data_IF_858328152684
#
_entry.id   IF_858328152684
#
_cell.length_a   1.000
_cell.length_b   1.000
_cell.length_c   1.000
_cell.angle_alpha   90.00
_cell.angle_beta   90.00
_cell.angle_gamma   90.00
#
_symmetry.space_group_name_H-M   'P 1'
#
loop_
_entity.id
_entity.type
_entity.pdbx_description
1 polymer ?
#
# COMPACT_ATOMS: atom_id res chain seq x y z
N UNK A 1 5.72 -5.71 41.64
CA UNK A 1 4.72 -6.75 41.20
C UNK A 1 4.22 -5.73 40.26
N UNK A 2 4.04 -5.77 38.87
CA UNK A 2 3.18 -5.45 38.25
C UNK A 2 2.16 -6.42 38.25
N UNK A 3 0.71 -5.39 38.58
CA UNK A 3 -0.68 -6.16 37.99
C UNK A 3 -0.97 -6.56 37.08
N UNK A 4 -1.03 -8.36 36.35
CA UNK A 4 -1.05 -8.55 34.84
C UNK A 4 -2.31 -7.73 34.46
N UNK A 5 -3.31 -7.16 35.55
CA UNK A 5 -4.44 -6.12 34.66
C UNK A 5 -4.19 -5.36 33.80
N UNK A 6 -2.45 -4.70 34.29
CA UNK A 6 -2.17 -3.03 33.94
C UNK A 6 -1.42 -3.51 32.67
N UNK A 7 -1.07 -4.97 32.40
CA UNK A 7 -0.08 -4.95 31.46
C UNK A 7 -1.07 -5.23 30.03
N UNK A 8 -1.90 -6.07 30.22
CA UNK A 8 -3.16 -6.07 29.24
C UNK A 8 -3.73 -4.76 28.79
N UNK A 9 -4.38 -3.49 29.55
CA UNK A 9 -4.85 -2.47 29.30
C UNK A 9 -3.78 -2.02 28.30
N UNK A 10 -2.24 -1.96 28.46
CA UNK A 10 -1.06 -1.34 27.97
C UNK A 10 -1.11 -1.64 26.40
N UNK A 11 -1.62 -3.10 25.65
CA UNK A 11 -1.63 -3.42 24.62
C UNK A 11 -2.64 -3.26 23.99
N UNK A 12 -3.57 -2.77 24.27
CA UNK A 12 -4.99 -2.32 23.74
C UNK A 12 -4.58 -1.62 22.65
N UNK A 13 -5.51 -0.98 21.87
CA UNK A 13 -5.84 0.57 21.02
C UNK A 13 -5.64 1.17 21.31
N UNK A 14 -5.24 2.28 21.49
CA UNK A 14 -6.11 3.66 22.18
C UNK A 14 -7.53 3.64 22.41
N UNK A 15 -7.95 3.31 21.47
CA UNK A 15 -9.20 4.11 21.05
C UNK A 15 -10.46 2.97 21.60
N UNK A 16 -9.91 1.76 21.98
CA UNK A 16 -10.43 0.40 23.09
C UNK A 16 -10.75 0.08 24.09
N UNK A 17 -9.44 1.27 24.81
CA UNK A 17 -9.00 1.44 26.49
C UNK A 17 -10.61 1.55 27.01
N UNK A 18 -10.89 2.34 26.49
CA UNK A 18 -12.36 2.95 27.65
C UNK A 18 -13.16 1.69 27.29
N UNK A 19 -13.87 1.78 26.16
CA UNK A 19 -14.57 0.57 26.00
C UNK A 19 -14.85 -0.65 26.66
N UNK A 20 -13.36 -1.02 26.59
CA UNK A 20 -13.15 -2.06 27.67
C UNK A 20 -13.21 -2.25 29.04
N UNK A 21 -12.76 -1.18 29.44
CA UNK A 21 -12.91 -0.56 30.96
C UNK A 21 -14.47 -0.61 31.23
N UNK A 22 -15.00 0.03 31.07
CA UNK A 22 -16.62 0.55 30.94
C UNK A 22 -17.08 -1.30 31.11
N UNK A 23 -17.09 -2.06 30.07
CA UNK A 23 -17.36 -3.31 30.38
C UNK A 23 -16.93 -4.03 31.56
N UNK A 24 -15.61 -4.01 31.64
CA UNK A 24 -15.10 -4.50 33.17
C UNK A 24 -15.47 -4.08 34.66
N UNK A 25 -16.21 -2.44 34.46
CA UNK A 25 -16.55 -1.79 35.23
C UNK A 25 -18.04 -2.29 35.61
N UNK A 26 -18.91 -2.78 34.69
CA UNK A 26 -20.05 -3.07 34.70
C UNK A 26 -20.68 -4.57 33.53
N UNK A 27 -19.81 -5.98 33.89
CA UNK A 27 -20.05 -6.79 32.71
C UNK A 27 -21.73 -7.13 32.71
N UNK A 28 -22.09 -6.98 33.88
CA UNK A 28 -24.01 -7.70 33.73
C UNK A 28 -24.58 -6.54 32.78
N UNK A 29 -24.11 -5.62 32.69
CA UNK A 29 -24.73 -4.39 31.56
C UNK A 29 -25.05 -4.97 29.99
N UNK A 30 -25.99 -4.92 29.55
CA UNK A 30 -25.84 -5.58 27.66
C UNK A 30 -25.28 -4.43 27.17
N UNK A 31 -24.09 -4.58 26.02
CA UNK A 31 -23.40 -4.06 25.48
C UNK A 31 -23.53 -4.50 24.13
N UNK A 32 -23.99 -3.09 23.02
CA UNK A 32 -23.77 -3.81 21.75
C UNK A 32 -22.69 -3.27 21.02
N UNK A 33 -21.48 -3.57 20.41
CA UNK A 33 -20.41 -2.91 20.26
C UNK A 33 -19.84 -3.25 19.09
N UNK A 34 -19.72 -2.73 17.75
CA UNK A 34 -19.11 -2.97 16.92
C UNK A 34 -17.58 -2.69 16.61
N UNK A 35 -16.49 -3.36 16.80
CA UNK A 35 -15.77 -3.29 16.62
C UNK A 35 -14.93 -3.35 15.23
N UNK A 36 -14.36 -2.33 14.02
CA UNK A 36 -14.24 -2.38 12.46
C UNK A 36 -12.53 -2.36 12.24
N UNK A 37 -12.28 -2.00 11.68
CA UNK A 37 -10.97 -1.91 10.92
C UNK A 37 -10.33 -3.05 10.08
N UNK A 38 -8.81 -2.67 9.38
CA UNK A 38 -8.13 -3.81 8.36
C UNK A 38 -7.55 -4.74 9.23
N UNK A 39 -6.75 -5.59 8.26
CA UNK A 39 -6.45 -6.27 8.77
C UNK A 39 -5.02 -5.88 9.72
N UNK A 40 -5.31 -6.63 11.32
CA UNK A 40 -4.13 -6.55 11.72
C UNK A 40 -4.01 -5.44 12.93
N UNK A 41 -4.93 -4.54 12.95
CA UNK A 41 -5.32 -3.42 13.04
C UNK A 41 -5.37 -3.62 14.85
N UNK A 42 -6.30 -4.78 15.51
CA UNK A 42 -5.81 -5.12 16.82
C UNK A 42 -7.41 -5.81 17.14
N UNK A 43 -8.41 -6.12 16.10
CA UNK A 43 -9.60 -6.52 16.40
C UNK A 43 -9.74 -7.22 17.44
N UNK A 44 -9.29 -8.35 17.10
CA UNK A 44 -9.02 -10.26 18.03
C UNK A 44 -8.41 -9.81 19.21
N UNK A 45 -7.53 -9.07 19.46
CA UNK A 45 -6.67 -8.46 21.21
C UNK A 45 -7.78 -7.59 21.35
N UNK A 46 -8.92 -6.76 21.41
CA UNK A 46 -10.06 -6.22 21.41
C UNK A 46 -11.20 -7.20 21.98
N UNK A 47 -11.44 -8.08 21.22
CA UNK A 47 -12.64 -8.94 21.47
C UNK A 47 -11.93 -9.95 22.68
N UNK A 48 -10.50 -10.43 22.67
CA UNK A 48 -10.23 -11.51 23.67
C UNK A 48 -10.45 -10.63 25.03
N UNK A 49 -9.71 -9.35 25.23
CA UNK A 49 -9.83 -8.75 26.39
C UNK A 49 -11.70 -8.50 26.84
N UNK A 50 -12.24 -8.39 26.02
CA UNK A 50 -13.94 -8.41 26.10
C UNK A 50 -14.36 -9.67 26.87
N UNK A 51 -13.90 -10.86 25.87
CA UNK A 51 -14.47 -12.18 26.35
C UNK A 51 -13.65 -12.42 27.73
N UNK A 52 -12.31 -12.01 28.16
CA UNK A 52 -11.96 -12.06 29.47
C UNK A 52 -12.66 -11.11 30.50
N UNK A 53 -12.98 -9.95 30.50
CA UNK A 53 -13.91 -9.71 31.30
C UNK A 53 -15.29 -10.10 31.80
N UNK A 54 -15.89 -10.59 30.72
CA UNK A 54 -17.44 -11.71 30.55
C UNK A 54 -16.81 -13.00 30.90
N UNK A 55 -15.76 -13.40 31.07
CA UNK A 55 -15.36 -14.83 31.42
C UNK A 55 -15.52 -14.61 33.26
N UNK A 56 -14.39 -13.22 33.49
CA UNK A 56 -14.09 -13.06 34.82
C UNK A 56 -15.37 -12.63 35.67
N UNK A 57 -16.77 -12.46 35.03
CA UNK A 57 -18.38 -12.48 35.59
C UNK A 57 -18.91 -13.31 35.52
N UNK A 58 -18.15 -14.61 35.27
CA UNK A 58 -18.97 -15.95 34.96
C UNK A 58 -20.14 -15.63 34.03
N UNK A 59 -19.76 -15.09 32.75
CA UNK A 59 -20.89 -14.67 31.86
C UNK A 59 -20.97 -16.28 30.94
N UNK A 60 -21.68 -16.70 30.39
CA UNK A 60 -21.22 -17.25 29.01
C UNK A 60 -20.85 -16.61 27.87
N UNK A 61 -19.83 -17.02 27.40
CA UNK A 61 -19.52 -16.02 25.98
C UNK A 61 -19.51 -17.01 24.54
N UNK A 62 -20.42 -16.95 23.54
CA UNK A 62 -20.26 -17.20 22.34
C UNK A 62 -19.26 -16.71 21.42
N UNK A 63 -18.79 -17.41 20.44
CA UNK A 63 -17.96 -16.62 19.52
C UNK A 63 -18.23 -17.16 17.71
N UNK A 64 -19.82 -17.59 18.18
CA UNK A 64 -20.66 -17.40 17.08
C UNK A 64 -22.14 -17.13 17.28
N UNK A 65 -22.80 -17.06 16.05
CA UNK A 65 -24.42 -16.65 16.37
C UNK A 65 -24.59 -17.86 17.30
N UNK A 66 -26.47 -17.56 17.96
CA UNK A 66 -26.55 -18.56 19.20
C UNK A 66 -27.39 -19.22 18.31
N UNK A 67 -27.29 -20.75 19.04
CA UNK A 67 -28.34 -21.44 18.80
C UNK A 67 -29.06 -22.22 19.98
N UNK A 68 -30.53 -22.82 19.52
CA UNK A 68 -31.50 -22.97 20.66
C UNK A 68 -31.12 -24.00 22.22
N UNK A 69 -29.67 -24.62 21.71
CA UNK A 69 -29.34 -25.45 23.02
C UNK A 69 -27.99 -24.63 23.50
N UNK A 70 -28.18 -23.37 23.38
CA UNK A 70 -27.11 -22.56 23.79
C UNK A 70 -27.37 -21.75 25.55
N UNK A 71 -27.21 -21.59 26.49
CA UNK A 71 -26.80 -20.75 27.55
C UNK A 71 -28.03 -19.71 27.15
N UNK A 72 -29.45 -19.64 27.87
CA UNK A 72 -29.63 -18.62 27.65
C UNK A 72 -29.30 -17.10 28.33
N UNK A 73 -28.87 -15.94 27.90
CA UNK A 73 -28.34 -14.68 28.08
C UNK A 73 -27.08 -14.97 28.40
N UNK A 74 -26.26 -15.33 27.19
CA UNK A 74 -25.26 -15.97 26.77
C UNK A 74 -24.54 -14.46 25.93
N UNK A 75 -23.24 -13.89 26.25
CA UNK A 75 -22.92 -12.78 25.13
C UNK A 75 -22.46 -13.11 24.12
N UNK A 76 -22.34 -12.87 23.03
CA UNK A 76 -21.66 -13.33 21.72
C UNK A 76 -21.18 -12.05 21.24
N UNK A 77 -19.73 -12.79 20.95
CA UNK A 77 -18.76 -11.74 20.94
C UNK A 77 -17.98 -12.68 19.63
N UNK A 78 -18.28 -12.13 18.62
CA UNK A 78 -18.09 -12.86 16.71
C UNK A 78 -16.98 -11.87 16.14
N UNK A 79 -16.03 -12.63 15.62
CA UNK A 79 -14.58 -12.35 15.16
C UNK A 79 -14.74 -12.53 13.63
N UNK A 80 -14.62 -11.50 13.12
CA UNK A 80 -14.14 -11.79 11.45
C UNK A 80 -15.55 -12.15 10.96
N UNK A 81 -16.72 -11.38 11.46
CA UNK A 81 -18.00 -11.39 11.04
C UNK A 81 -18.16 -11.03 9.86
N UNK A 82 -17.51 -10.59 8.91
CA UNK A 82 -17.34 -10.57 7.52
C UNK A 82 -17.10 -11.91 6.69
N UNK A 83 -16.81 -12.33 7.29
CA UNK A 83 -16.81 -14.28 6.78
C UNK A 83 -18.14 -15.03 7.10
N UNK A 84 -19.02 -14.49 8.05
CA UNK A 84 -20.27 -15.35 8.19
C UNK A 84 -21.24 -14.80 6.91
N UNK A 85 -22.07 -16.61 6.57
CA UNK A 85 -23.04 -15.81 5.52
C UNK A 85 -24.68 -15.44 6.10
N UNK A 86 -24.85 -15.10 5.50
CA UNK A 86 -26.21 -14.03 5.17
C UNK A 86 -27.03 -14.36 6.41
N UNK A 87 -27.45 -15.89 6.15
CA UNK A 87 -28.49 -16.10 6.87
C UNK A 87 -27.89 -15.86 8.53
N UNK A 88 -26.49 -16.29 8.73
CA UNK A 88 -25.97 -16.11 10.43
C UNK A 88 -25.96 -14.49 10.45
N UNK A 89 -25.60 -13.35 9.82
CA UNK A 89 -25.66 -12.41 9.65
C UNK A 89 -27.27 -11.89 10.17
N UNK A 90 -27.78 -12.18 9.36
CA UNK A 90 -29.30 -11.95 9.68
C UNK A 90 -29.90 -12.14 11.20
N UNK A 91 -29.29 -13.46 11.84
CA UNK A 91 -29.70 -13.61 12.74
C UNK A 91 -28.94 -12.95 13.89
N UNK A 92 -27.61 -12.75 13.75
CA UNK A 92 -26.91 -11.43 14.59
C UNK A 92 -28.04 -10.50 14.84
N UNK A 93 -28.12 -9.74 13.26
CA UNK A 93 -29.27 -8.26 13.66
C UNK A 93 -30.40 -8.43 14.17
N UNK A 94 -30.98 -9.66 14.29
CA UNK A 94 -32.13 -10.21 15.01
C UNK A 94 -31.91 -10.05 16.47
N UNK A 95 -30.71 -10.64 16.87
CA UNK A 95 -30.48 -10.15 18.51
C UNK A 95 -30.24 -9.01 18.85
N UNK A 96 -29.23 -7.72 17.88
CA UNK A 96 -29.05 -6.83 18.19
C UNK A 96 -30.74 -6.10 18.83
N UNK A 97 -31.70 -6.37 18.01
CA UNK A 97 -32.88 -5.65 18.83
C UNK A 97 -33.84 -6.09 19.92
N UNK A 98 -32.73 -7.46 20.19
CA UNK A 98 -33.37 -7.95 21.83
C UNK A 98 -32.54 -6.65 23.00
N UNK A 99 -33.28 -5.62 23.77
CA UNK A 99 -32.05 -4.50 24.43
C UNK A 99 -31.58 -5.63 25.58
N UNK A 100 -31.78 -7.05 26.06
CA UNK A 100 -30.75 -7.25 27.06
C UNK A 100 -29.37 -8.16 26.73
N UNK A 101 -29.62 -8.14 25.28
CA UNK A 101 -28.54 -9.08 25.10
C UNK A 101 -27.33 -8.41 24.70
N UNK A 102 -26.02 -9.39 25.00
CA UNK A 102 -24.54 -8.48 24.53
C UNK A 102 -24.26 -8.93 23.49
N UNK A 103 -24.24 -8.30 22.35
CA UNK A 103 -23.54 -8.28 20.81
C UNK A 103 -21.96 -7.69 20.82
N UNK A 104 -21.21 -8.18 20.38
CA UNK A 104 -19.73 -7.48 20.30
C UNK A 104 -19.28 -8.11 19.14
N UNK A 105 -19.25 -7.68 18.46
CA UNK A 105 -18.45 -8.01 16.66
C UNK A 105 -18.06 -7.15 16.25
N UNK A 106 -16.51 -7.82 15.53
CA UNK A 106 -15.29 -7.45 15.14
C UNK A 106 -15.51 -7.76 13.30
N UNK A 107 -15.33 -6.82 12.26
CA UNK A 107 -15.48 -7.03 11.30
C UNK A 107 -14.67 -6.30 10.39
N UNK A 108 -14.25 -6.62 9.27
CA UNK A 108 -13.48 -5.75 8.48
C UNK A 108 -14.51 -4.60 7.93
N UNK A 109 -14.58 -3.19 7.28
CA UNK A 109 -15.66 -2.53 6.94
C UNK A 109 -15.68 -2.61 5.46
N UNK A 110 -16.43 -3.50 4.84
CA UNK A 110 -16.60 -3.64 3.73
C UNK A 110 -17.97 -3.21 3.03
N UNK A 111 -17.81 -2.05 2.50
CA UNK A 111 -19.00 -1.51 1.98
C UNK A 111 -20.19 -2.15 1.50
N UNK A 112 -19.51 -3.02 -0.17
CA UNK A 112 -20.50 -3.86 -0.69
C UNK A 112 -21.10 -5.40 -0.43
N UNK A 113 -21.43 -5.23 0.61
CA UNK A 113 -21.87 -6.55 1.39
C UNK A 113 -23.22 -6.65 2.79
N UNK A 114 -24.03 -6.57 1.78
CA UNK A 114 -25.14 -5.93 1.86
C UNK A 114 -25.91 -6.52 3.44
N UNK A 115 -25.72 -7.95 3.81
CA UNK A 115 -26.14 -8.35 5.08
C UNK A 115 -25.32 -7.72 6.31
N UNK A 116 -23.90 -7.94 6.29
CA UNK A 116 -22.92 -6.86 7.15
C UNK A 116 -23.53 -5.40 7.13
N UNK A 117 -23.63 -5.00 6.15
CA UNK A 117 -23.95 -3.50 6.14
C UNK A 117 -25.42 -3.41 7.08
N UNK A 118 -26.26 -4.49 7.04
CA UNK A 118 -27.80 -4.39 7.78
C UNK A 118 -26.92 -4.42 9.29
N UNK A 119 -26.48 -5.80 9.86
CA UNK A 119 -25.53 -5.64 10.97
C UNK A 119 -25.20 -4.10 11.51
N UNK A 120 -24.12 -3.80 11.08
CA UNK A 120 -23.37 -2.68 11.20
C UNK A 120 -24.14 -1.73 11.36
N UNK A 121 -25.19 -1.12 10.58
CA UNK A 121 -25.85 0.07 11.00
C UNK A 121 -27.03 -0.37 12.06
N UNK A 122 -27.83 -1.92 12.40
CA UNK A 122 -28.31 -1.80 13.82
C UNK A 122 -27.72 -1.87 14.99
N UNK A 123 -25.73 -1.96 15.06
CA UNK A 123 -25.32 -1.95 15.82
C UNK A 123 -24.88 -0.50 16.39
N UNK A 124 -24.82 0.28 15.06
CA UNK A 124 -24.32 1.85 15.40
C UNK A 124 -25.30 2.50 15.93
N UNK A 125 -26.36 2.06 15.74
CA UNK A 125 -28.23 2.66 16.26
C UNK A 125 -27.45 2.74 17.75
N UNK A 126 -27.26 2.07 18.21
CA UNK A 126 -26.73 1.86 19.52
C UNK A 126 -25.45 2.28 20.49
N UNK A 127 -24.65 2.53 19.99
CA UNK A 127 -23.29 2.89 20.07
C UNK A 127 -22.17 2.85 18.37
N UNK A 128 -21.62 4.13 18.22
CA UNK A 128 -20.78 4.46 17.38
C UNK A 128 -20.03 3.52 17.40
N UNK A 129 -19.44 3.21 16.46
CA UNK A 129 -18.44 1.83 15.91
C UNK A 129 -17.08 1.94 16.55
N UNK A 130 -16.11 1.15 17.34
CA UNK A 130 -14.94 1.64 17.63
C UNK A 130 -14.05 0.91 16.32
N UNK A 131 -14.19 2.03 15.86
CA UNK A 131 -12.42 2.15 14.76
C UNK A 131 -11.22 1.67 14.93
N UNK A 132 -10.74 0.68 14.84
CA UNK A 132 -9.32 0.36 14.87
C UNK A 132 -8.53 0.67 13.17
N UNK A 133 -7.87 1.52 13.55
CA UNK A 133 -6.66 2.10 12.46
C UNK A 133 -5.33 1.23 12.24
N UNK A 134 -4.36 2.26 12.11
CA UNK A 134 -2.99 2.24 12.02
C UNK A 134 -2.71 2.99 13.37
N UNK A 135 -1.64 2.89 14.00
CA UNK A 135 -1.18 3.70 14.90
C UNK A 135 -0.76 4.94 14.79
N UNK A 136 -0.88 6.18 15.84
CA UNK A 136 -0.44 7.32 15.16
C UNK A 136 1.61 7.47 15.99
N UNK A 137 2.37 8.41 15.23
CA UNK A 137 3.34 8.43 15.72
C UNK A 137 3.83 8.67 17.09
N UNK A 138 3.23 8.83 18.04
CA UNK A 138 2.79 9.03 19.23
C UNK A 138 2.88 7.80 20.01
N UNK A 139 1.70 7.13 19.94
CA UNK A 139 1.63 5.62 20.28
C UNK A 139 2.41 4.79 20.23
N UNK A 140 2.88 4.93 18.65
CA UNK A 140 4.15 4.05 17.88
C UNK A 140 5.52 4.47 19.23
N UNK A 141 5.65 5.18 19.16
CA UNK A 141 6.61 5.70 20.64
C UNK A 141 6.85 5.12 22.06
N UNK A 142 5.23 5.82 22.15
CA UNK A 142 5.46 5.06 23.62
C UNK A 142 5.38 3.25 23.47
N UNK A 143 4.48 2.59 22.53
CA UNK A 143 5.11 1.58 22.81
C UNK A 143 6.65 0.72 23.02
N UNK A 144 7.23 1.82 21.64
CA UNK A 144 8.99 1.29 21.52
C UNK A 144 9.42 1.49 23.27
N UNK A 145 9.03 2.60 23.38
CA UNK A 145 9.37 3.16 24.77
C UNK A 145 9.10 2.32 25.51
N UNK A 146 8.01 2.05 26.46
CA UNK A 146 7.57 1.10 26.87
C UNK A 146 8.38 -0.38 26.84
N UNK A 147 8.79 -0.85 25.51
CA UNK A 147 9.58 -2.16 25.46
C UNK A 147 11.35 -1.84 25.93
N UNK A 148 11.71 -0.80 25.65
CA UNK A 148 13.28 -0.43 25.33
C UNK A 148 13.73 -0.08 27.05
N UNK A 149 12.47 0.41 27.99
CA UNK A 149 12.77 1.21 29.05
C UNK A 149 13.04 2.65 28.79
N UNK A 150 13.22 2.94 27.65
CA UNK A 150 13.48 4.55 27.82
C UNK A 150 12.84 4.76 25.99
N UNK A 151 12.97 6.59 26.14
CA UNK A 151 11.96 6.68 25.17
C UNK A 151 13.00 6.75 23.81
N UNK A 152 12.14 6.59 22.78
CA UNK A 152 12.95 6.56 21.74
C UNK A 152 13.40 7.50 20.75
N UNK A 153 14.48 7.46 20.18
CA UNK A 153 14.76 8.57 19.10
C UNK A 153 13.95 8.75 18.19
N UNK A 154 13.68 9.56 17.46
CA UNK A 154 12.74 10.17 16.65
C UNK A 154 12.83 9.55 15.08
N UNK A 155 14.24 8.95 14.95
CA UNK A 155 14.58 8.50 13.75
C UNK A 155 13.94 6.82 13.49
N UNK A 156 14.19 6.59 14.78
CA UNK A 156 13.95 5.02 15.33
C UNK A 156 11.95 5.19 14.55
N UNK A 157 11.43 6.00 15.55
CA UNK A 157 9.99 6.43 15.08
C UNK A 157 9.33 6.55 14.02
N UNK A 158 10.32 7.36 12.95
CA UNK A 158 10.28 7.42 11.67
C UNK A 158 10.55 5.71 11.15
N UNK A 159 11.61 5.46 11.05
CA UNK A 159 11.39 4.22 11.00
C UNK A 159 10.51 3.12 10.96
N UNK A 160 10.20 2.97 12.28
CA UNK A 160 8.86 1.83 12.84
C UNK A 160 7.58 2.82 11.65
N UNK A 161 7.23 3.49 11.62
CA UNK A 161 6.07 3.74 11.05
C UNK A 161 6.14 3.46 9.53
N UNK A 162 7.37 3.83 8.74
CA UNK A 162 7.85 3.65 7.59
C UNK A 162 7.79 2.41 6.74
N UNK A 163 8.11 1.40 7.79
CA UNK A 163 8.76 -0.14 7.72
C UNK A 163 7.15 -0.33 7.94
N UNK A 164 6.15 -0.22 8.84
CA UNK A 164 5.07 -0.91 9.53
C UNK A 164 3.42 0.02 9.34
N UNK A 165 3.87 1.28 8.82
CA UNK A 165 2.32 2.08 8.51
C UNK A 165 1.79 1.80 9.96
N UNK A 166 2.47 2.24 11.19
CA UNK A 166 1.66 2.20 12.24
C UNK A 166 0.69 0.67 12.74
N UNK A 167 0.76 -0.23 11.27
CA UNK A 167 0.17 -1.70 11.84
C UNK A 167 0.63 -2.33 13.14
N UNK A 168 -0.49 -2.30 14.12
CA UNK A 168 0.18 -3.30 15.39
C UNK A 168 0.48 -4.45 14.93
N UNK A 169 0.22 -5.50 14.26
CA UNK A 169 1.00 -6.78 13.76
C UNK A 169 2.45 -6.66 13.43
N UNK A 170 2.75 -5.74 12.81
CA UNK A 170 3.99 -5.55 12.33
C UNK A 170 4.82 -4.98 13.36
N UNK A 171 4.56 -4.18 13.71
CA UNK A 171 4.94 -3.01 15.24
C UNK A 171 5.49 -3.80 16.49
N UNK A 172 5.10 -4.80 16.73
CA UNK A 172 5.33 -5.74 17.72
C UNK A 172 6.82 -6.29 17.11
N UNK A 173 6.72 -7.07 16.35
CA UNK A 173 8.16 -7.90 15.50
C UNK A 173 9.33 -6.57 15.28
N UNK A 174 9.00 -5.64 14.85
CA UNK A 174 9.46 -4.33 14.77
C UNK A 174 10.57 -3.71 15.85
N UNK A 175 9.65 -3.21 16.58
CA UNK A 175 10.14 -2.78 18.15
C UNK A 175 10.92 -3.89 18.69
N UNK A 176 10.96 -5.47 18.72
CA UNK A 176 11.85 -5.72 19.30
C UNK A 176 12.84 -6.32 18.36
N UNK A 177 12.75 -5.97 17.64
CA UNK A 177 13.92 -5.84 16.75
C UNK A 177 14.68 -4.69 16.38
N UNK A 178 14.49 -3.77 17.44
CA UNK A 178 15.17 -2.49 17.10
C UNK A 178 16.54 -2.49 17.42
N UNK A 179 16.83 -2.84 18.51
CA UNK A 179 17.92 -3.39 19.49
C UNK A 179 19.47 -3.74 18.19
N UNK A 180 18.98 -4.73 17.20
CA UNK A 180 19.64 -4.99 16.36
C UNK A 180 20.01 -4.11 15.21
N UNK A 181 19.10 -2.99 14.89
CA UNK A 181 19.40 -1.87 14.25
C UNK A 181 18.35 -1.99 12.74
N UNK A 182 18.71 -0.70 12.02
CA UNK A 182 17.36 -0.39 11.25
C UNK A 182 16.93 -1.41 10.61
N UNK A 183 18.11 -2.41 9.85
CA UNK A 183 18.03 -3.08 9.26
C UNK A 183 16.69 -4.77 9.84
N UNK A 184 17.49 -4.86 10.86
CA UNK A 184 16.73 -5.92 11.32
C UNK A 184 15.04 -5.13 11.56
N UNK A 185 14.69 -4.12 11.84
CA UNK A 185 13.71 -3.33 12.29
C UNK A 185 12.98 -3.91 10.10
N UNK A 186 13.42 -3.57 9.35
CA UNK A 186 12.93 -3.58 8.45
C UNK A 186 12.17 -5.05 7.74
N UNK A 187 13.12 -6.03 8.28
CA UNK A 187 13.36 -7.58 7.61
C UNK A 187 12.28 -8.20 8.87
N UNK A 188 12.28 -7.51 10.77
CA UNK A 188 11.36 -8.39 10.98
C UNK A 188 9.71 -7.51 10.82
N UNK A 189 9.52 -6.33 10.25
CA UNK A 189 8.29 -6.09 9.85
C UNK A 189 7.73 -6.42 8.31
N UNK A 190 8.83 -6.96 7.48
CA UNK A 190 8.67 -7.85 6.45
C UNK A 190 8.24 -8.84 6.80
N UNK A 191 8.77 -10.31 7.40
CA UNK A 191 9.05 -11.76 7.52
C UNK A 191 6.90 -11.40 8.48
N UNK A 192 6.97 -10.16 9.06
CA UNK A 192 5.62 -10.59 9.57
C UNK A 192 4.13 -10.22 8.74
N UNK A 193 4.79 -9.72 7.81
CA UNK A 193 4.05 -8.69 6.76
C UNK A 193 3.60 -10.29 5.74
N UNK A 194 4.49 -10.82 5.50
CA UNK A 194 4.79 -12.23 4.27
C UNK A 194 4.43 -13.21 5.12
N UNK A 195 4.30 -13.46 6.23
CA UNK A 195 3.57 -14.41 7.03
C UNK A 195 1.85 -14.57 7.21
N UNK A 196 1.53 -12.64 7.29
CA UNK A 196 0.06 -12.85 7.50
C UNK A 196 -0.80 -12.67 6.06
N UNK A 197 -0.20 -12.06 4.74
CA UNK A 197 -0.23 -12.28 3.25
C UNK A 197 -0.41 -13.48 3.09
N UNK A 198 0.01 -14.81 3.45
CA UNK A 198 0.18 -16.15 3.21
C UNK A 198 -1.27 -16.38 3.65
N UNK A 199 -1.99 -15.90 4.55
CA UNK A 199 -3.08 -16.46 4.93
C UNK A 199 -4.17 -15.86 4.18
N UNK A 200 -4.19 -15.04 3.55
CA UNK A 200 -5.26 -14.41 2.35
C UNK A 200 -5.32 -15.72 1.15
N UNK A 201 -6.52 -15.40 0.57
CA UNK A 201 -6.74 -16.02 -0.82
C UNK A 201 -6.39 -15.35 -1.72
N UNK A 202 -5.99 -16.49 -2.78
CA UNK A 202 -5.32 -15.96 -4.18
C UNK A 202 -5.86 -14.49 -4.86
N UNK A 203 -7.21 -14.83 -5.13
CA UNK A 203 -7.83 -13.93 -5.90
C UNK A 203 -7.49 -12.14 -5.00
N UNK A 204 -7.62 -12.23 -3.19
CA UNK A 204 -7.60 -11.06 -3.06
C UNK A 204 -5.80 -10.53 -2.85
N UNK A 205 -5.20 -11.60 -3.15
CA UNK A 205 -3.61 -11.28 -3.30
C UNK A 205 -3.74 -10.19 -4.75
N UNK A 206 -3.71 -11.05 -5.79
CA UNK A 206 -3.69 -10.81 -6.70
C UNK A 206 -4.69 -9.02 -7.17
N UNK A 207 -5.69 -9.03 -6.53
CA UNK A 207 -6.02 -7.94 -6.30
C UNK A 207 -5.09 -6.55 -5.38
N UNK A 208 -4.63 -7.17 -4.54
CA UNK A 208 -3.52 -6.23 -3.73
C UNK A 208 -2.49 -5.82 -4.81
N UNK A 209 -2.07 -6.76 -5.19
CA UNK A 209 -1.19 -7.15 -6.24
C UNK A 209 -1.16 -5.97 -7.26
N UNK A 210 -2.24 -5.65 -7.78
CA UNK A 210 -2.61 -4.71 -9.01
C UNK A 210 -2.65 -3.00 -8.00
N UNK A 211 -3.47 -3.32 -7.02
CA UNK A 211 -3.88 -2.42 -6.40
C UNK A 211 -3.00 -1.17 -5.57
N UNK A 212 -2.08 -2.34 -5.29
CA UNK A 212 -0.57 -1.25 -4.99
C UNK A 212 0.39 -1.03 -6.01
N UNK A 213 0.39 -1.17 -7.17
CA UNK A 213 0.56 -0.55 -8.44
C UNK A 213 0.25 0.98 -8.59
N UNK A 214 -1.44 0.91 -8.32
CA UNK A 214 -1.46 2.60 -8.02
C UNK A 214 -3.39 2.56 -7.42
N UNK A 215 -3.27 3.74 -6.69
CA UNK A 215 -4.56 3.60 -6.02
C UNK A 215 -5.74 4.16 -6.50
N UNK A 216 -5.25 4.24 -7.37
CA UNK A 216 -6.47 4.82 -8.33
C UNK A 216 -6.83 4.07 -9.50
N UNK A 217 -6.23 2.53 -9.60
CA UNK A 217 -6.84 1.55 -10.46
C UNK A 217 -8.17 0.98 -9.58
N UNK A 218 -9.70 0.68 -9.96
CA UNK A 218 -10.58 0.49 -9.89
C UNK A 218 -10.75 -0.71 -9.96
N UNK A 219 -12.56 -1.26 -9.87
CA UNK A 219 -12.69 -2.55 -10.07
C UNK A 219 -12.98 -2.87 -11.37
N UNK A 220 -12.80 -1.70 -12.57
CA UNK A 220 -12.81 -2.43 -13.89
C UNK A 220 -11.33 -2.86 -14.21
N UNK A 221 -10.64 -2.46 -14.03
CA UNK A 221 -8.95 -2.72 -14.23
C UNK A 221 -8.76 -3.65 -13.36
N UNK A 222 -9.69 -3.91 -12.95
CA UNK A 222 -8.95 -5.28 -11.72
C UNK A 222 -9.66 -6.39 -12.57
N UNK A 223 -10.94 -6.04 -12.83
CA UNK A 223 -11.63 -7.06 -13.74
C UNK A 223 -11.02 -7.19 -15.13
N UNK A 224 -10.56 -6.30 -15.97
CA UNK A 224 -9.88 -6.52 -17.09
C UNK A 224 -8.45 -7.15 -16.81
N UNK A 225 -7.80 -6.95 -15.69
CA UNK A 225 -6.40 -7.54 -15.53
C UNK A 225 -6.74 -8.92 -15.04
N UNK A 226 -7.06 -9.65 -14.40
CA UNK A 226 -7.28 -10.67 -13.87
C UNK A 226 -8.22 -11.56 -14.41
N UNK A 227 -8.80 -10.74 -15.61
CA UNK A 227 -10.17 -11.62 -16.11
C UNK A 227 -11.12 -12.41 -15.92
N UNK A 228 -11.83 -11.31 -14.68
CA UNK A 228 -12.80 -12.12 -13.63
C UNK A 228 -14.14 -11.25 -13.68
N UNK A 229 -15.22 -11.83 -13.53
CA UNK A 229 -16.37 -10.87 -13.87
C UNK A 229 -16.59 -9.46 -12.72
N UNK A 230 -17.29 -8.60 -13.53
CA UNK A 230 -16.85 -7.06 -12.96
C UNK A 230 -17.34 -6.71 -11.41
N UNK A 231 -18.58 -7.86 -11.01
CA UNK A 231 -19.19 -8.14 -9.91
C UNK A 231 -18.15 -8.42 -8.86
N UNK A 232 -17.30 -9.74 -9.05
CA UNK A 232 -16.62 -10.53 -8.64
C UNK A 232 -15.03 -9.37 -8.09
N UNK A 233 -14.46 -8.64 -9.23
CA UNK A 233 -13.68 -7.44 -9.37
C UNK A 233 -14.19 -6.20 -7.80
N UNK A 234 -15.33 -5.95 -8.45
CA UNK A 234 -16.14 -5.11 -7.03
C UNK A 234 -15.76 -5.45 -5.77
N UNK A 235 -16.06 -6.91 -5.25
CA UNK A 235 -16.07 -7.52 -3.97
C UNK A 235 -14.63 -7.50 -3.69
N UNK A 236 -13.80 -7.99 -4.23
CA UNK A 236 -12.44 -8.11 -4.55
C UNK A 236 -11.79 -6.66 -3.95
N UNK A 237 -11.59 -6.06 -5.09
CA UNK A 237 -11.56 -4.41 -4.58
C UNK A 237 -12.00 -3.78 -3.45
N UNK A 238 -13.20 -4.31 -3.31
CA UNK A 238 -13.64 -3.71 -1.73
C UNK A 238 -13.02 -4.19 -0.13
N UNK A 239 -13.25 -6.17 -0.22
CA UNK A 239 -11.93 -6.84 0.26
C UNK A 239 -10.67 -5.46 0.64
N UNK A 240 -10.15 -5.79 -0.44
CA UNK A 240 -8.56 -5.31 -0.67
C UNK A 240 -8.78 -3.59 0.03
N UNK A 241 -9.63 -2.74 -0.35
CA UNK A 241 -9.48 -1.49 0.43
C UNK A 241 -9.82 -2.22 2.13
N UNK A 242 -10.52 -2.70 2.05
CA UNK A 242 -11.36 -2.73 3.65
C UNK A 242 -10.34 -3.82 4.76
N UNK A 243 -9.15 -4.44 3.80
CA UNK A 243 -7.98 -4.75 4.72
C UNK A 243 -6.93 -4.03 5.28
N UNK A 244 -6.88 -2.56 4.40
CA UNK A 244 -6.14 -1.34 5.23
C UNK A 244 -4.91 -1.58 4.95
N UNK A 245 -4.19 -2.60 4.31
CA UNK A 245 -2.29 -2.49 3.67
C UNK A 245 -2.69 -1.79 2.56
N UNK A 246 -3.75 -1.22 1.34
CA UNK A 246 -3.76 -0.18 0.65
C UNK A 246 -3.94 0.96 1.34
N UNK A 247 -3.18 1.95 1.74
CA UNK A 247 -4.17 3.08 1.94
C UNK A 247 -3.36 4.32 1.29
N UNK A 248 -3.95 5.75 0.82
CA UNK A 248 -3.54 6.31 0.35
C UNK A 248 -2.11 7.10 1.76
N UNK A 249 -2.08 7.21 2.68
CA UNK A 249 -1.69 7.58 3.93
C UNK A 249 -0.29 6.45 3.90
N UNK A 250 -0.51 5.38 3.81
CA UNK A 250 0.95 4.81 4.21
C UNK A 250 2.17 5.09 3.42
N UNK A 251 3.18 5.09 3.71
CA UNK A 251 4.37 5.35 3.58
C UNK A 251 4.82 4.39 2.14
N UNK A 252 5.51 5.41 1.10
CA UNK A 252 5.96 4.56 -0.25
C UNK A 252 6.09 3.36 0.01
N UNK A 253 7.55 3.01 0.66
CA UNK A 253 8.34 2.04 1.18
C UNK A 253 7.32 1.18 1.62
N UNK A 254 6.40 1.17 2.62
CA UNK A 254 5.54 0.15 2.91
C UNK A 254 4.79 -0.16 1.98
N UNK A 255 4.24 0.52 1.28
CA UNK A 255 3.64 -0.14 0.13
C UNK A 255 3.88 -0.70 -1.04
N UNK A 256 5.09 -0.67 -1.29
CA UNK A 256 6.42 -1.37 -1.97
C UNK A 256 6.70 -2.80 -1.52
N UNK A 257 6.47 -2.38 -0.20
CA UNK A 257 7.48 -4.02 0.73
C UNK A 257 5.30 -4.82 0.54
N UNK A 258 4.62 -4.58 0.63
CA UNK A 258 3.40 -5.34 0.19
C UNK A 258 3.34 -5.51 -0.90
N UNK A 259 3.45 -4.81 -2.22
CA UNK A 259 3.67 -5.47 -3.31
C UNK A 259 5.11 -6.08 -3.63
N UNK A 260 6.02 -6.05 -2.77
CA UNK A 260 7.22 -7.12 -3.08
C UNK A 260 6.94 -8.68 -2.16
N UNK A 261 6.25 -8.34 -1.24
CA UNK A 261 6.01 -9.43 -0.11
C UNK A 261 4.59 -10.52 -0.92
N UNK A 262 3.66 -9.77 -1.75
CA UNK A 262 2.62 -10.65 -2.36
C UNK A 262 3.35 -11.08 -3.92
N UNK A 263 4.29 -10.57 -4.62
CA UNK A 263 5.35 -10.72 -5.62
C UNK A 263 6.37 -12.10 -5.41
N UNK A 264 6.57 -12.15 -3.88
CA UNK A 264 7.06 -13.31 -3.24
C UNK A 264 6.26 -14.55 -2.97
N UNK A 265 4.96 -14.37 -2.92
CA UNK A 265 4.11 -15.34 -2.37
C UNK A 265 3.72 -15.83 -3.66
N UNK A 266 3.28 -14.88 -4.74
CA UNK A 266 2.85 -15.78 -6.09
C UNK A 266 3.56 -16.09 -7.07
N UNK A 267 5.28 -15.73 -6.86
CA UNK A 267 6.13 -15.83 -7.98
C UNK A 267 6.27 -15.12 -8.81
N UNK A 268 7.84 -14.93 -9.47
CA UNK A 268 8.13 -14.13 -10.54
C UNK A 268 7.00 -14.47 -12.17
N UNK A 269 6.74 -15.98 -12.42
CA UNK A 269 5.95 -16.01 -12.99
C UNK A 269 4.71 -15.32 -12.92
N UNK A 270 3.61 -15.77 -12.02
CA UNK A 270 2.50 -14.93 -12.09
C UNK A 270 2.74 -13.48 -11.40
N UNK A 271 3.66 -13.01 -11.12
CA UNK A 271 3.94 -11.33 -10.98
C UNK A 271 3.93 -11.11 -12.52
N UNK A 272 4.96 -11.64 -12.99
CA UNK A 272 5.25 -10.80 -14.31
C UNK A 272 4.02 -10.75 -15.35
N UNK A 273 3.25 -11.81 -15.53
CA UNK A 273 2.04 -12.44 -16.21
C UNK A 273 0.73 -11.22 -15.96
N UNK A 274 0.52 -10.98 -14.40
CA UNK A 274 -0.40 -9.65 -13.91
C UNK A 274 0.36 -8.66 -13.96
N UNK A 275 1.06 -7.98 -14.23
CA UNK A 275 1.77 -6.76 -14.58
C UNK A 275 1.53 -6.75 -16.11
N UNK A 276 2.01 -7.78 -16.83
CA UNK A 276 1.72 -7.26 -18.58
C UNK A 276 0.12 -7.44 -18.60
N UNK A 277 -0.85 -7.99 -18.12
CA UNK A 277 -2.03 -8.06 -17.98
C UNK A 277 -2.50 -6.68 -17.97
N UNK A 278 -2.21 -6.17 -17.00
CA UNK A 278 -2.97 -5.10 -16.42
C UNK A 278 -1.89 -3.73 -17.19
N UNK A 279 -0.34 -3.74 -18.03
CA UNK A 279 -0.03 -2.69 -19.07
C UNK A 279 -0.84 -2.72 -20.29
N UNK A 280 -1.53 -3.85 -20.35
CA UNK A 280 -2.08 -4.47 -22.11
C UNK A 280 -3.58 -3.97 -21.84
N UNK A 281 -3.95 -4.10 -20.35
CA UNK A 281 -5.59 -3.34 -20.23
C UNK A 281 -4.97 -1.93 -20.62
N UNK A 282 -4.15 -1.18 -19.44
CA UNK A 282 -4.07 0.05 -19.56
C UNK A 282 -4.13 0.97 -20.61
N UNK A 283 -3.58 0.03 -21.95
CA UNK A 283 -2.84 0.82 -23.22
C UNK A 283 -4.39 0.49 -23.89
N UNK A 284 -5.05 -0.39 -23.93
CA UNK A 284 -6.12 -0.92 -24.71
C UNK A 284 -7.10 0.59 -24.12
N UNK A 285 -6.67 0.43 -23.29
CA UNK A 285 -8.43 1.72 -23.11
C UNK A 285 -7.36 3.01 -22.68
N UNK A 286 -6.70 3.12 -23.15
CA UNK A 286 -5.80 4.27 -22.90
C UNK A 286 -5.93 5.48 -21.70
N UNK A 287 -5.30 5.04 -20.70
CA UNK A 287 -5.77 4.78 -19.17
C UNK A 287 -4.25 5.23 -18.78
N UNK A 288 -3.06 4.31 -19.30
CA UNK A 288 -1.71 4.41 -18.65
C UNK A 288 -1.21 6.07 -18.01
N UNK A 289 -0.77 5.89 -17.68
CA UNK A 289 -0.65 7.01 -16.50
C UNK A 289 1.06 6.42 -16.62
N UNK A 290 1.48 8.20 -17.08
CA UNK A 290 3.17 8.31 -16.74
C UNK A 290 3.65 7.68 -14.99
N UNK A 291 3.26 7.72 -14.17
CA UNK A 291 3.06 7.42 -12.88
C UNK A 291 3.12 5.98 -12.61
N UNK A 292 1.95 5.08 -13.19
CA UNK A 292 1.94 3.72 -13.16
C UNK A 292 2.98 2.98 -14.28
N UNK A 293 3.14 3.90 -15.23
CA UNK A 293 4.31 3.37 -16.23
C UNK A 293 5.91 3.19 -15.49
N UNK A 294 5.96 4.32 -14.54
CA UNK A 294 7.19 3.72 -14.08
C UNK A 294 6.77 2.95 -12.99
N UNK A 295 6.09 2.93 -12.25
CA UNK A 295 6.14 1.79 -11.40
C UNK A 295 6.56 0.52 -11.66
N UNK A 296 6.15 0.15 -13.10
CA UNK A 296 6.21 -0.87 -13.29
C UNK A 296 7.30 -1.43 -14.27
N UNK A 297 8.23 0.07 -14.77
CA UNK A 297 9.72 -0.27 -14.72
C UNK A 297 10.43 -0.09 -13.28
N UNK A 298 9.77 0.69 -12.71
CA UNK A 298 11.34 0.35 -11.41
C UNK A 298 10.99 -0.96 -10.77
N UNK A 299 9.57 -1.84 -10.79
CA UNK A 299 9.63 -3.07 -10.27
C UNK A 299 10.32 -4.27 -11.47
N UNK A 300 11.02 -3.81 -12.22
CA UNK A 300 11.77 -4.19 -13.63
C UNK A 300 10.31 -5.17 -14.57
N UNK A 301 9.63 -4.34 -14.70
CA UNK A 301 8.71 -5.00 -15.87
C UNK A 301 9.95 -4.58 -17.35
N UNK A 302 10.33 -5.00 -18.08
CA UNK A 302 10.75 -5.63 -19.18
C UNK A 302 10.04 -6.35 -20.48
N UNK A 303 9.24 -4.88 -21.15
CA UNK A 303 8.03 -5.15 -22.39
C UNK A 303 8.58 -4.44 -22.98
N UNK A 304 8.13 -4.38 -24.23
CA UNK A 304 8.56 -2.98 -25.48
C UNK A 304 7.33 -2.33 -25.72
N UNK A 305 6.36 -2.51 -25.21
CA UNK A 305 4.82 -2.00 -25.24
C UNK A 305 5.23 -0.42 -24.09
N UNK A 306 6.25 -1.26 -22.82
CA UNK A 306 5.98 -0.08 -21.85
C UNK A 306 7.27 0.42 -22.05
N UNK A 307 8.38 0.31 -22.85
CA UNK A 307 9.46 1.26 -23.22
C UNK A 307 9.00 1.87 -24.11
N UNK A 308 8.28 1.55 -25.07
CA UNK A 308 7.87 2.45 -26.01
C UNK A 308 6.89 3.60 -25.08
N UNK A 309 5.91 3.11 -24.54
CA UNK A 309 4.69 3.91 -23.78
C UNK A 309 5.43 5.13 -22.68
N UNK A 310 6.63 4.62 -22.17
CA UNK A 310 7.17 5.59 -21.27
C UNK A 310 8.20 6.68 -22.09
N UNK A 311 8.28 6.23 -23.56
CA UNK A 311 9.47 7.58 -24.28
C UNK A 311 8.19 8.49 -24.80
N UNK A 312 6.80 7.54 -25.28
CA UNK A 312 6.49 8.89 -25.67
C UNK A 312 5.35 9.65 -24.71
N UNK A 313 5.39 8.90 -23.16
CA UNK A 313 4.88 9.94 -22.13
C UNK A 313 6.03 11.22 -21.84
N UNK A 314 7.35 9.99 -21.77
CA UNK A 314 8.55 11.64 -22.11
C UNK A 314 8.51 12.70 -22.77
N UNK A 315 8.16 11.84 -24.09
CA UNK A 315 7.98 13.18 -25.19
C UNK A 315 6.98 14.30 -24.84
N UNK A 316 6.07 14.54 -24.12
CA UNK A 316 4.88 14.83 -23.76
C UNK A 316 5.22 15.87 -22.90
N UNK A 317 6.30 15.33 -22.22
CA UNK A 317 6.59 15.60 -20.77
C UNK A 317 7.91 17.27 -20.71
N UNK A 318 8.31 17.21 -21.92
CA UNK A 318 9.58 17.99 -22.18
C UNK A 318 9.48 19.66 -21.63
N UNK A 319 8.09 20.10 -21.43
CA UNK A 319 8.09 21.18 -20.24
C UNK A 319 8.64 20.76 -18.51
N UNK A 320 8.90 19.57 -18.36
CA UNK A 320 9.68 18.92 -17.35
C UNK A 320 10.74 18.16 -17.13
N UNK A 321 11.88 18.63 -17.39
CA UNK A 321 12.93 18.03 -18.01
C UNK A 321 13.27 16.79 -16.62
N UNK A 322 13.19 16.95 -15.61
CA UNK A 322 13.54 16.10 -14.83
C UNK A 322 12.46 14.77 -14.46
N UNK A 323 11.48 15.48 -15.21
CA UNK A 323 10.41 14.38 -14.96
C UNK A 323 10.36 13.08 -16.75
N UNK A 324 11.04 14.20 -17.62
CA UNK A 324 10.97 13.58 -19.10
C UNK A 324 12.41 12.45 -18.93
N UNK A 325 13.62 13.24 -17.92
CA UNK A 325 14.49 11.83 -17.91
C UNK A 325 14.96 10.94 -17.14
N UNK A 326 13.76 11.03 -15.76
CA UNK A 326 13.12 9.83 -15.50
C UNK A 326 12.34 8.98 -16.44
N UNK A 327 11.33 9.33 -17.56
CA UNK A 327 11.18 8.74 -17.67
C UNK A 327 11.55 8.01 -18.88
N UNK A 328 12.73 8.92 -19.88
CA UNK A 328 13.47 8.22 -20.69
C UNK A 328 14.70 7.01 -19.93
N UNK A 329 14.76 7.53 -19.14
CA UNK A 329 15.76 6.20 -18.17
C UNK A 329 14.84 4.89 -17.82
N UNK A 330 13.44 4.86 -17.54
CA UNK A 330 13.05 3.92 -17.33
C UNK A 330 12.68 3.36 -18.49
N UNK A 331 12.22 3.89 -19.69
CA UNK A 331 12.14 3.58 -20.76
C UNK A 331 13.48 2.52 -21.61
N UNK A 332 14.54 3.13 -21.38
CA UNK A 332 15.64 2.31 -21.58
C UNK A 332 15.98 0.97 -20.82
N UNK A 333 15.67 1.07 -19.40
CA UNK A 333 15.42 0.15 -18.87
C UNK A 333 14.41 -1.04 -18.98
N UNK A 334 13.76 -0.44 -19.51
CA UNK A 334 12.23 -1.27 -19.66
C UNK A 334 12.75 -1.98 -21.06
N UNK A 335 13.54 -1.72 -22.07
CA UNK A 335 14.47 -2.40 -23.02
C UNK A 335 14.15 -1.32 -24.41
N UNK A 336 13.86 -0.38 -24.02
CA UNK A 336 14.01 0.86 -25.55
C UNK A 336 15.10 1.00 -25.62
N UNK A 337 15.55 1.18 -27.30
CA UNK A 337 16.91 1.09 -27.71
C UNK A 337 16.65 2.54 -28.38
N UNK A 338 17.59 3.35 -28.89
CA UNK A 338 17.76 4.92 -29.18
C UNK A 338 17.33 6.05 -28.83
N UNK A 339 17.61 5.96 -27.26
CA UNK A 339 17.00 6.87 -26.59
C UNK A 339 17.81 7.88 -26.40
N UNK A 340 19.12 7.47 -26.20
CA UNK A 340 20.33 8.45 -25.47
C UNK A 340 20.29 9.83 -25.95
N UNK A 341 19.79 9.97 -26.92
CA UNK A 341 19.94 11.15 -27.30
C UNK A 341 18.90 12.04 -26.70
N UNK A 342 17.63 11.64 -26.36
CA UNK A 342 16.71 12.25 -25.65
C UNK A 342 16.98 12.94 -24.03
N UNK A 343 17.19 11.37 -23.37
CA UNK A 343 18.03 11.33 -21.76
C UNK A 343 19.02 12.38 -21.77
N UNK A 344 20.05 12.10 -22.59
CA UNK A 344 21.08 13.21 -22.50
C UNK A 344 20.69 14.74 -22.67
N UNK A 345 19.79 14.99 -23.25
CA UNK A 345 18.79 16.48 -23.43
C UNK A 345 17.79 16.65 -22.38
N UNK A 346 17.63 15.97 -21.97
CA UNK A 346 16.48 15.67 -20.83
C UNK A 346 17.63 16.05 -19.18
N UNK A 347 18.79 15.10 -19.35
CA UNK A 347 19.32 15.22 -18.35
C UNK A 347 20.51 16.67 -18.28
N UNK A 348 20.29 17.02 -19.44
CA UNK A 348 21.41 18.36 -19.55
C UNK A 348 20.17 19.45 -19.18
N UNK A 349 19.07 19.80 -19.65
CA UNK A 349 18.21 20.34 -18.81
C UNK A 349 18.26 20.54 -17.51
N UNK A 350 17.58 19.34 -16.75
CA UNK A 350 18.16 19.46 -15.33
C UNK A 350 19.16 19.73 -14.83
N UNK A 351 20.54 20.27 -15.64
CA UNK A 351 21.53 20.08 -15.09
C UNK A 351 22.25 19.42 -14.71
N UNK A 352 21.80 17.98 -15.05
CA UNK A 352 22.99 16.86 -14.82
C UNK A 352 24.08 16.57 -15.72
N UNK A 353 24.90 17.22 -16.01
CA UNK A 353 25.98 17.65 -17.06
C UNK A 353 27.29 16.50 -17.27
N UNK A 354 27.20 15.93 -16.05
CA UNK A 354 27.77 15.19 -16.29
C UNK A 354 27.82 13.72 -16.49
N UNK A 355 26.33 13.51 -16.55
CA UNK A 355 25.95 12.21 -16.93
C UNK A 355 25.17 12.47 -18.63
N UNK A 356 24.52 13.73 -18.89
CA UNK A 356 24.30 13.78 -20.22
C UNK A 356 25.61 13.88 -21.05
N UNK A 357 27.01 14.45 -20.76
CA UNK A 357 28.48 14.22 -21.07
C UNK A 357 28.76 12.95 -21.61
N UNK A 358 28.55 12.10 -20.72
CA UNK A 358 28.89 10.76 -20.82
C UNK A 358 28.06 9.85 -22.19
N UNK A 359 26.78 10.28 -22.15
CA UNK A 359 25.55 9.82 -23.04
C UNK A 359 26.06 10.23 -24.40
N UNK A 360 26.41 11.99 -24.33
CA UNK A 360 26.94 12.85 -25.70
C UNK A 360 27.88 11.89 -26.69
N UNK A 361 29.12 11.71 -25.51
CA UNK A 361 29.98 10.92 -25.72
C UNK A 361 30.22 9.66 -27.08
N UNK A 362 29.13 8.94 -26.51
CA UNK A 362 28.77 7.92 -27.12
C UNK A 362 27.77 8.45 -28.72
N UNK A 363 26.88 9.12 -28.92
CA UNK A 363 26.75 9.66 -29.68
C UNK A 363 27.12 10.47 -31.01
N UNK A 364 28.57 10.99 -30.29
CA UNK A 364 29.55 11.56 -31.42
C UNK A 364 30.13 10.60 -32.25
N UNK A 365 30.40 9.50 -32.11
CA UNK A 365 30.41 8.10 -32.81
C UNK A 365 29.27 7.08 -33.44
N UNK A 366 28.07 8.02 -33.31
CA UNK A 366 27.12 7.54 -33.97
C UNK A 366 27.32 7.30 -35.63
N UNK A 367 26.79 6.17 -36.27
CA UNK A 367 26.58 6.14 -37.72
C UNK A 367 25.64 7.31 -38.14
N UNK A 368 24.88 7.33 -37.20
CA UNK A 368 23.41 8.54 -38.10
C UNK A 368 23.50 9.76 -37.80
N UNK A 369 23.41 10.16 -38.39
CA UNK A 369 24.08 11.68 -38.97
C UNK A 369 23.10 12.63 -37.49
N UNK A 370 21.85 12.56 -37.61
CA UNK A 370 20.72 12.88 -36.57
C UNK A 370 21.11 13.02 -35.24
N UNK A 371 22.03 11.55 -34.88
CA UNK A 371 22.10 11.15 -33.39
C UNK A 371 23.23 12.40 -33.17
N UNK A 372 25.07 12.33 -34.21
CA UNK A 372 25.85 12.87 -33.91
C UNK A 372 25.16 14.91 -34.21
N UNK A 373 24.32 15.24 -34.54
CA UNK A 373 23.90 16.77 -34.83
C UNK A 373 22.90 16.54 -33.24
N UNK A 374 22.22 15.66 -32.64
CA UNK A 374 21.43 15.96 -31.56
C UNK A 374 23.09 15.53 -30.24
N UNK A 375 24.16 15.35 -30.64
CA UNK A 375 25.50 15.19 -29.30
C UNK A 375 25.51 16.69 -29.70
N UNK A 376 25.62 17.54 -30.62
CA UNK A 376 26.40 18.70 -30.76
C UNK A 376 25.66 19.76 -30.21
N UNK A 377 24.22 19.51 -30.20
CA UNK A 377 23.31 20.56 -29.54
C UNK A 377 22.87 20.12 -28.03
N UNK A 378 23.48 18.75 -27.56
CA UNK A 378 23.66 18.43 -26.45
C UNK A 378 24.60 18.94 -25.39
N UNK A 379 26.20 19.24 -26.32
CA UNK A 379 27.07 19.42 -25.62
C UNK A 379 27.42 21.00 -25.64
N UNK A 380 26.61 21.43 -27.05
CA UNK A 380 26.77 23.33 -26.72
C UNK A 380 25.59 23.72 -26.06
N UNK A 381 24.77 23.11 -25.04
CA UNK A 381 23.92 22.83 -24.22
C UNK A 381 24.63 23.18 -22.58
N UNK A 382 25.35 21.61 -22.69
CA UNK A 382 26.01 22.01 -22.17
C UNK A 382 27.33 22.77 -21.04
N UNK A 383 28.09 23.07 -22.32
CA UNK A 383 28.93 24.27 -22.58
C UNK A 383 28.26 25.48 -22.33
N UNK A 384 27.16 25.96 -22.07
CA UNK A 384 26.55 27.23 -21.55
C UNK A 384 26.24 27.36 -20.69
N UNK A 385 25.41 25.95 -20.20
CA UNK A 385 25.34 25.88 -18.46
C UNK A 385 26.44 26.48 -18.24
N UNK A 386 28.01 25.71 -18.30
CA UNK A 386 29.11 25.69 -17.76
C UNK A 386 29.36 27.38 -17.79
N UNK A 387 28.71 28.12 -18.56
CA UNK A 387 29.09 29.56 -18.93
C UNK A 387 30.25 29.63 -20.03
N UNK A 388 30.67 28.72 -20.88
CA UNK A 388 31.33 28.62 -21.88
C UNK A 388 30.79 29.02 -23.12
N UNK A 389 30.34 29.86 -23.41
CA UNK A 389 30.10 30.43 -25.19
C UNK A 389 31.05 30.77 -25.92
N UNK A 390 31.54 30.30 -25.91
CA UNK A 390 33.14 30.04 -26.84
C UNK A 390 32.80 28.73 -27.41
N UNK A 391 33.15 27.85 -26.66
CA UNK A 391 33.23 26.24 -26.90
C UNK A 391 31.96 26.37 -27.23
N UNK A 392 30.87 26.47 -26.92
CA UNK A 392 29.52 26.61 -27.75
C UNK A 392 29.21 26.72 -29.09
N UNK A 393 29.95 27.90 -29.31
CA UNK A 393 29.61 28.72 -30.69
C UNK A 393 30.81 27.33 -31.77
N UNK A 394 32.08 26.94 -31.01
CA UNK A 394 32.89 26.16 -32.04
C UNK A 394 32.39 24.71 -32.32
N UNK A 395 31.55 24.27 -31.49
CA UNK A 395 30.69 23.42 -31.42
C UNK A 395 29.59 22.93 -32.29
N UNK A 396 29.09 24.44 -32.75
CA UNK A 396 28.01 24.76 -34.14
C UNK A 396 28.48 24.73 -34.97
N UNK A 397 30.04 25.86 -35.22
CA UNK A 397 30.79 25.68 -36.35
C UNK A 397 31.32 24.64 -36.89
N UNK A 398 31.42 23.86 -35.97
CA UNK A 398 32.16 21.99 -36.85
C UNK A 398 30.81 21.41 -37.44
N UNK A 399 29.43 21.46 -36.80
CA UNK A 399 28.07 21.16 -37.60
C UNK A 399 27.93 21.90 -38.81
N UNK A 400 28.32 22.53 -39.15
CA UNK A 400 28.41 23.58 -40.89
C UNK A 400 27.19 24.16 -41.01
N UNK A 401 26.89 24.67 -41.67
CA UNK A 401 25.47 24.77 -42.00
C UNK A 401 24.35 23.69 -42.13
N UNK A 402 23.51 24.34 -41.20
CA UNK A 402 22.08 23.23 -41.01
C UNK A 402 21.18 22.96 -42.32
N UNK A 403 20.82 22.06 -42.90
CA UNK A 403 19.83 22.16 -44.19
C UNK A 403 18.69 22.69 -43.73
N UNK A 404 18.35 24.12 -44.48
CA UNK A 404 16.99 24.84 -43.76
C UNK A 404 15.68 23.93 -43.30
N UNK A 405 16.03 22.61 -43.50
CA UNK A 405 14.54 21.13 -43.34
C UNK A 405 14.96 21.48 -41.40
N UNK A 406 15.72 21.67 -41.14
CA UNK A 406 15.83 20.28 -39.84
C UNK A 406 15.69 21.33 -38.66
N UNK A 407 15.27 22.76 -38.77
CA UNK A 407 14.78 23.86 -37.79
C UNK A 407 13.33 24.33 -37.19
N UNK A 408 12.62 23.65 -38.20
CA UNK A 408 11.20 23.78 -37.63
C UNK A 408 10.13 23.02 -36.57
#
# INVERSE_FOLDING_TARGET
MTNPASSRHSELPPASRAAVAELEADPAAAVKLLVTGGIGTGKSTVLAAVRSALRAADRPVLSRPPRPEDPAGAAVVVDEAHLLDGGELDQLTELVADPAATVVIAAQPLVHHPSLRGLTIALEREHPALTLGPLPPGEVARLAGARAGTPPPPELVRLLVAATAGLPFLLAPAITAAADGGAAVRQAARIALIERLRRLDEPLLDTLLVSSLSLDLGPDDVAATLHMASQTALATVDRARASGLIEPSHHPTFLRAVHDGIAQISGAARHHDIEVALLCAQLDSGTLTAELALRMAEHGLRDDRLATALADLAGRTRGHPARAARLYRAAADAGATALSAQLADALALTGDCVTAARLTDELFTSADAAERAAAVRIAASIALHDGSAAQANDLFGWLGPAPDAALG
#
